data_IF_210358159193
#
_entry.id   IF_210358159193
#
_cell.length_a   1.000
_cell.length_b   1.000
_cell.length_c   1.000
_cell.angle_alpha   90.00
_cell.angle_beta   90.00
_cell.angle_gamma   90.00
#
_symmetry.space_group_name_H-M   'P 1'
#
loop_
_entity.id
_entity.type
_entity.pdbx_description
1 polymer ?
#
# COMPACT_ATOMS: atom_id res chain seq x y z
N UNK A 1 17.33 0.65 -8.87
CA UNK A 1 16.51 1.46 -9.25
C UNK A 1 14.91 1.47 -9.02
N UNK A 2 13.94 2.14 -8.98
CA UNK A 2 13.02 2.85 -8.02
C UNK A 2 11.88 1.92 -9.27
N UNK A 3 10.83 0.94 -9.57
CA UNK A 3 10.09 0.00 -10.14
C UNK A 3 9.19 1.44 -10.70
N UNK A 4 9.20 2.43 -11.93
CA UNK A 4 8.15 2.68 -12.28
C UNK A 4 6.86 2.73 -12.46
N UNK A 5 6.39 0.99 -11.70
CA UNK A 5 4.90 1.31 -11.88
C UNK A 5 4.47 0.90 -10.15
N UNK A 6 5.46 -0.04 -9.56
CA UNK A 6 5.31 -0.06 -8.25
C UNK A 6 5.82 1.04 -6.84
N UNK A 7 6.73 2.05 -7.75
CA UNK A 7 7.40 2.62 -7.04
C UNK A 7 8.23 2.07 -5.70
N UNK A 8 8.87 0.46 -5.77
CA UNK A 8 9.74 0.46 -4.92
C UNK A 8 11.06 -0.36 -5.21
N UNK A 9 11.91 0.03 -5.02
CA UNK A 9 13.73 -0.31 -5.48
C UNK A 9 13.32 -1.69 -4.89
N UNK A 10 12.60 -2.18 -4.10
CA UNK A 10 12.87 -3.35 -3.39
C UNK A 10 11.57 -4.19 -4.08
N UNK A 11 11.42 -5.37 -5.07
CA UNK A 11 10.14 -5.99 -5.54
C UNK A 11 9.96 -7.17 -4.65
N UNK A 12 10.64 -7.50 -3.83
CA UNK A 12 10.03 -8.31 -1.87
C UNK A 12 9.52 -7.78 -1.00
N UNK A 13 9.56 -6.40 -1.36
CA UNK A 13 9.16 -5.89 0.07
C UNK A 13 7.96 -5.92 0.86
N UNK A 14 6.98 -6.70 -0.03
CA UNK A 14 5.64 -6.48 0.77
C UNK A 14 5.41 -8.10 0.23
N UNK A 15 4.29 -8.64 1.06
CA UNK A 15 3.77 -8.20 2.21
C UNK A 15 4.20 -7.53 3.68
N UNK A 16 4.07 -6.92 4.54
CA UNK A 16 5.25 -6.40 5.43
C UNK A 16 5.25 -7.17 6.74
N UNK A 17 4.16 -8.39 6.26
CA UNK A 17 3.92 -9.12 7.78
C UNK A 17 3.33 -10.29 7.38
N UNK A 18 3.39 -10.95 8.40
CA UNK A 18 2.83 -12.67 7.53
C UNK A 18 2.92 -12.89 6.19
N UNK A 19 3.86 -12.56 5.78
CA UNK A 19 3.97 -12.22 4.23
C UNK A 19 3.39 -13.83 3.38
N UNK A 20 3.78 -14.42 3.90
CA UNK A 20 3.14 -16.46 3.12
C UNK A 20 1.52 -16.11 2.96
N UNK A 21 0.96 -16.29 4.76
CA UNK A 21 -0.09 -15.79 5.28
C UNK A 21 -1.07 -15.21 4.21
N UNK A 22 -0.62 -13.92 3.84
CA UNK A 22 -0.86 -12.67 3.40
C UNK A 22 -0.98 -13.41 1.92
N UNK A 23 0.03 -13.47 1.58
CA UNK A 23 -0.08 -13.86 -0.39
C UNK A 23 -0.56 -15.23 -0.64
N UNK A 24 -1.38 -16.26 0.73
CA UNK A 24 -2.08 -17.21 0.39
C UNK A 24 -3.16 -16.87 0.86
N UNK A 25 -3.73 -15.63 1.34
CA UNK A 25 -5.50 -15.83 1.98
C UNK A 25 -5.86 -14.62 1.34
N UNK A 26 -5.04 -13.70 0.57
CA UNK A 26 -5.50 -12.65 0.61
C UNK A 26 -5.56 -12.41 -1.14
N UNK A 27 -6.11 -10.74 -1.59
CA UNK A 27 -5.99 -10.54 -2.84
C UNK A 27 -4.92 -9.64 -3.22
N UNK A 28 -4.00 -10.20 -4.05
CA UNK A 28 -2.77 -9.40 -4.27
C UNK A 28 -3.02 -8.26 -5.41
N UNK A 29 -2.52 -6.97 -5.22
CA UNK A 29 -2.13 -6.74 -6.29
C UNK A 29 -0.50 -6.56 -6.98
N UNK A 30 -0.52 -7.02 -8.19
CA UNK A 30 1.06 -8.13 -8.60
C UNK A 30 1.27 -6.55 -9.78
N UNK A 31 2.74 -6.58 -9.52
CA UNK A 31 3.04 -5.47 -10.52
C UNK A 31 4.06 -6.12 -11.68
N UNK A 32 3.17 -6.20 -12.63
CA UNK A 32 3.62 -6.24 -14.27
C UNK A 32 5.36 -5.87 -14.65
N UNK A 33 5.79 -5.15 -13.73
CA UNK A 33 7.40 -4.85 -14.09
C UNK A 33 8.11 -5.62 -13.49
N UNK A 34 7.73 -5.78 -12.36
CA UNK A 34 8.73 -6.42 -11.18
C UNK A 34 8.40 -7.63 -10.33
N UNK A 35 7.12 -8.12 -10.53
CA UNK A 35 6.58 -9.00 -9.67
C UNK A 35 6.18 -9.11 -8.25
N UNK A 36 6.23 -7.84 -7.93
CA UNK A 36 5.98 -7.54 -6.65
C UNK A 36 4.45 -7.70 -6.42
N UNK A 37 4.23 -8.33 -4.87
CA UNK A 37 2.92 -8.47 -5.01
C UNK A 37 2.77 -7.48 -3.43
N UNK A 38 1.63 -6.93 -3.73
CA UNK A 38 1.44 -5.85 -2.59
C UNK A 38 -0.36 -6.30 -2.41
N UNK A 39 -0.64 -6.65 -0.87
CA UNK A 39 -1.95 -7.04 -0.36
C UNK A 39 -2.89 -5.35 -0.48
N UNK A 40 -4.01 -6.60 -1.22
CA UNK A 40 -5.15 -5.52 -1.50
C UNK A 40 -6.21 -5.75 -0.38
N UNK A 41 -6.38 -6.84 0.22
CA UNK A 41 -7.41 -6.77 1.11
C UNK A 41 -7.83 -5.30 2.04
N UNK A 42 -8.68 -5.50 2.51
CA UNK A 42 -9.49 -4.18 3.60
C UNK A 42 -9.98 -4.50 5.09
N UNK A 43 -8.92 -5.82 5.02
CA UNK A 43 -9.03 -6.16 6.76
C UNK A 43 -8.35 -4.97 7.35
N UNK A 44 -9.07 -3.73 8.39
CA UNK A 44 -8.48 -3.15 9.30
C UNK A 44 -8.22 -4.12 10.28
N UNK A 45 -8.70 -5.07 10.78
CA UNK A 45 -8.45 -5.42 11.88
C UNK A 45 -6.79 -6.35 11.68
N UNK A 46 -6.73 -6.58 10.62
CA UNK A 46 -5.35 -7.03 10.51
C UNK A 46 -3.94 -6.06 10.43
N UNK A 47 -4.72 -4.76 9.83
CA UNK A 47 -3.67 -3.32 9.04
C UNK A 47 -3.00 -3.90 8.08
N UNK A 48 -3.29 -4.57 7.28
CA UNK A 48 -2.89 -5.12 5.88
C UNK A 48 -3.62 -4.23 4.89
N UNK A 49 -2.73 -3.79 3.75
CA UNK A 49 -3.71 -3.41 2.93
C UNK A 49 -3.59 -1.68 2.30
N UNK A 50 -4.42 -1.30 1.71
CA UNK A 50 -4.45 0.15 1.14
C UNK A 50 -4.82 1.34 2.21
N UNK A 51 -5.85 0.57 2.82
CA UNK A 51 -6.68 1.40 3.69
C UNK A 51 -5.93 1.60 5.31
N UNK A 52 -5.25 0.93 5.42
CA UNK A 52 -4.29 0.40 6.86
C UNK A 52 -3.44 2.35 7.14
N UNK A 53 -3.30 2.12 8.24
CA UNK A 53 -2.66 3.46 9.08
C UNK A 53 -1.15 2.94 8.79
N UNK A 54 0.01 3.70 8.36
CA UNK A 54 1.39 2.75 8.40
C UNK A 54 1.67 4.11 9.50
N UNK A 55 3.09 3.43 10.13
CA UNK A 55 4.20 3.80 11.21
C UNK A 55 4.88 5.03 10.35
N UNK A 56 5.70 4.39 8.80
CA UNK A 56 6.15 4.92 8.53
C UNK A 56 6.08 5.98 6.71
N UNK A 57 6.56 7.20 6.52
CA UNK A 57 6.33 7.51 5.11
C UNK A 57 6.38 6.39 3.93
N UNK A 58 7.50 5.39 4.25
CA UNK A 58 8.21 4.89 3.19
C UNK A 58 7.22 3.49 3.37
N UNK A 59 6.55 2.82 4.42
CA UNK A 59 5.95 1.95 4.60
C UNK A 59 4.52 2.07 3.77
N UNK A 60 3.88 3.46 3.57
CA UNK A 60 3.09 4.20 3.19
C UNK A 60 3.41 3.92 1.50
N UNK A 61 4.22 4.45 1.52
CA UNK A 61 5.02 4.14 -0.09
C UNK A 61 4.62 2.80 -1.14
N UNK A 62 4.91 1.76 -0.37
CA UNK A 62 4.47 0.85 -0.31
C UNK A 62 3.45 0.24 -1.04
N UNK A 63 2.41 0.59 -0.68
CA UNK A 63 0.83 0.57 -0.67
C UNK A 63 0.55 1.57 -1.47
N UNK A 64 0.77 2.56 -1.95
CA UNK A 64 0.20 3.98 -2.91
C UNK A 64 -0.39 2.94 -3.88
N UNK A 65 0.77 2.33 -4.47
CA UNK A 65 -0.04 1.27 -5.79
C UNK A 65 -1.06 0.72 -5.95
N UNK A 66 -1.32 -0.01 -4.75
CA UNK A 66 -2.05 -0.59 -4.59
C UNK A 66 -3.71 0.10 -3.94
N UNK A 67 -3.55 1.17 -3.66
CA UNK A 67 -4.27 2.43 -3.46
C UNK A 67 -4.99 2.75 -4.42
N UNK A 68 -3.87 3.09 -5.20
CA UNK A 68 -4.35 3.57 -6.59
C UNK A 68 -5.34 2.23 -7.85
N UNK A 69 -5.07 1.16 -7.32
CA UNK A 69 -5.69 0.37 -8.27
C UNK A 69 -7.07 0.25 -7.34
N UNK A 70 -7.34 0.22 -5.93
CA UNK A 70 -8.34 -0.01 -5.21
C UNK A 70 -9.41 0.94 -5.53
N UNK A 71 -8.88 2.28 -5.46
CA UNK A 71 -9.51 3.57 -5.46
C UNK A 71 -10.11 4.14 -7.00
N UNK A 72 -8.97 3.03 -7.76
CA UNK A 72 -9.25 3.46 -9.15
C UNK A 72 -8.90 4.97 -9.71
N UNK A 73 -7.83 5.36 -9.09
CA UNK A 73 -7.41 7.02 -9.11
C UNK A 73 -6.58 7.41 -8.97
N UNK A 74 -5.92 8.74 -9.32
CA UNK A 74 -4.58 9.25 -8.05
C UNK A 74 -5.23 9.30 -6.93
N UNK A 75 -3.70 8.92 -6.29
CA UNK A 75 -4.03 8.67 -4.07
C UNK A 75 -2.55 9.81 -3.89
N UNK A 76 -3.15 10.05 -2.58
CA UNK A 76 -2.36 11.12 -1.95
C UNK A 76 -1.52 10.43 -0.67
N UNK A 77 -0.41 10.14 -0.39
CA UNK A 77 0.17 10.47 1.27
C UNK A 77 0.01 11.10 2.01
N UNK A 78 -0.46 11.29 3.23
CA UNK A 78 -0.85 12.32 4.45
C UNK A 78 0.16 11.65 5.40
N UNK A 79 0.86 12.46 6.27
CA UNK A 79 0.80 12.61 7.80
C UNK A 79 0.12 13.32 8.35
N UNK A 80 -0.41 12.30 9.43
CA UNK A 80 -1.22 12.23 10.25
C UNK A 80 -0.96 12.32 11.87
N UNK A 81 -1.36 12.86 12.52
CA UNK A 81 -1.26 13.01 14.24
C UNK A 81 -2.32 12.99 15.04
N UNK A 82 -2.35 12.32 16.29
CA UNK A 82 -3.57 12.14 17.02
C UNK A 82 -2.49 12.92 18.62
N UNK A 83 -1.98 13.59 18.48
CA UNK A 83 -1.40 14.42 19.22
C UNK A 83 -0.11 13.83 20.10
N UNK A 84 -0.01 12.02 20.16
CA UNK A 84 0.77 11.54 20.90
C UNK A 84 1.81 10.16 19.97
N UNK A 85 1.08 10.35 18.53
CA UNK A 85 1.99 9.44 17.38
C UNK A 85 1.35 10.10 15.93
N UNK A 86 2.75 9.97 15.29
CA UNK A 86 2.43 10.30 13.59
C UNK A 86 2.15 9.00 13.46
N UNK A 87 1.48 8.84 11.90
CA UNK A 87 1.41 8.03 10.96
C UNK A 87 0.71 8.27 9.92
N UNK A 88 0.87 7.67 8.91
CA UNK A 88 0.53 7.82 6.97
C UNK A 88 -0.73 6.94 7.23
N UNK A 89 -1.31 7.96 6.39
CA UNK A 89 -2.41 7.31 5.35
C UNK A 89 -2.63 7.52 4.07
N UNK A 90 -3.35 7.04 3.10
CA UNK A 90 -3.59 7.31 1.44
C UNK A 90 -5.00 7.36 1.52
N UNK A 91 -5.23 8.51 0.59
CA UNK A 91 -6.68 9.00 0.29
C UNK A 91 -6.59 9.08 -0.95
N UNK A 92 -7.31 9.21 -1.67
CA UNK A 92 -7.58 9.32 -3.13
C UNK A 92 -7.30 11.05 -3.27
N UNK A 93 -8.15 12.06 -2.69
CA UNK A 93 -7.75 13.03 -2.76
C UNK A 93 -8.22 13.99 -1.35
N UNK A 94 -8.35 15.42 -1.21
CA UNK A 94 -8.11 16.06 0.10
C UNK A 94 -9.73 16.01 0.47
N UNK A 95 -10.74 15.29 -0.15
CA UNK A 95 -11.87 15.19 0.50
C UNK A 95 -11.75 14.28 1.20
N UNK A 96 -11.27 12.81 0.67
CA UNK A 96 -11.43 11.96 1.69
C UNK A 96 -10.56 12.03 2.85
N UNK A 97 -9.20 13.07 2.84
CA UNK A 97 -8.65 13.15 4.09
C UNK A 97 -9.78 14.26 5.17
N UNK A 98 -10.58 15.19 4.37
CA UNK A 98 -11.27 16.05 5.65
C UNK A 98 -12.51 15.09 6.02
N UNK A 99 -13.20 13.80 5.17
CA UNK A 99 -14.37 13.06 5.67
C UNK A 99 -13.86 12.15 6.67
N UNK A 100 -12.48 11.73 6.61
CA UNK A 100 -11.93 10.74 7.86
C UNK A 100 -11.37 11.89 8.77
N UNK A 101 -11.08 12.82 8.87
CA UNK A 101 -11.05 14.21 9.95
C UNK A 101 -12.11 14.34 10.64
N UNK A 102 -13.17 14.63 9.87
CA UNK A 102 -14.75 14.21 10.52
C UNK A 102 -15.05 13.03 11.50
N UNK A 103 -14.91 12.01 11.13
CA UNK A 103 -15.24 11.05 11.42
C UNK A 103 -14.27 11.13 12.76
N UNK A 104 -13.00 11.15 12.35
CA UNK A 104 -11.74 11.35 13.85
C UNK A 104 -11.22 12.27 14.41
N UNK A 105 -12.27 13.50 14.81
CA UNK A 105 -11.99 14.53 15.71
C UNK A 105 -10.88 14.64 16.60
N UNK A 106 -9.92 13.69 16.95
CA UNK A 106 -9.11 13.84 17.86
C UNK A 106 -7.33 14.14 17.24
N UNK A 107 -7.99 13.44 15.44
CA UNK A 107 -6.72 13.32 14.61
C UNK A 107 -6.57 14.35 13.71
N UNK A 108 -5.48 15.15 13.26
CA UNK A 108 -5.19 15.83 12.89
C UNK A 108 -3.79 15.68 11.30
N UNK A 109 -4.24 16.80 10.37
CA UNK A 109 -3.09 16.95 9.52
C UNK A 109 -2.42 18.22 9.63
N UNK A 110 -1.23 17.99 10.40
CA UNK A 110 -0.49 19.52 10.50
C UNK A 110 -0.36 20.19 9.54
N UNK A 111 0.14 19.71 8.36
CA UNK A 111 0.70 20.14 6.79
C UNK A 111 -0.62 20.31 5.97
N UNK A 112 -2.17 19.42 6.35
CA UNK A 112 -3.12 20.01 5.41
C UNK A 112 -2.90 19.68 3.83
N UNK A 113 -2.12 18.88 3.48
CA UNK A 113 -1.28 18.69 1.83
C UNK A 113 -1.15 17.23 1.94
N UNK A 114 -0.90 16.63 1.21
CA UNK A 114 -0.37 15.32 0.91
C UNK A 114 1.37 15.72 0.96
N UNK A 115 2.04 14.20 1.39
CA UNK A 115 3.29 14.49 1.46
C UNK A 115 4.29 14.12 0.09
N UNK A 116 2.80 13.54 -0.61
CA UNK A 116 3.30 12.47 -1.90
C UNK A 116 2.00 12.85 -2.72
N UNK A 117 2.31 12.95 -3.85
CA UNK A 117 0.36 12.40 -4.65
C UNK A 117 1.48 11.80 -6.40
N UNK A 118 0.54 11.32 -7.04
CA UNK A 118 0.48 10.39 -7.72
C UNK A 118 0.96 11.48 -8.74
N UNK A 119 1.67 11.51 -10.10
CA UNK A 119 1.65 12.56 -10.58
C UNK A 119 0.99 12.17 -12.08
N UNK A 120 1.03 10.61 -12.43
CA UNK A 120 -0.24 10.17 -13.48
C UNK A 120 -0.50 8.93 -12.79
N UNK A 121 -1.84 8.94 -13.11
CA UNK A 121 -2.67 7.92 -12.76
C UNK A 121 -2.90 6.97 -13.80
N UNK A 122 -2.67 5.60 -13.47
CA UNK A 122 -2.65 4.12 -14.26
C UNK A 122 -3.83 3.46 -14.42
N UNK A 123 -4.58 2.87 -14.53
CA UNK A 123 -5.43 1.89 -14.17
C UNK A 123 -4.94 0.64 -13.70
N UNK A 124 -5.35 -0.22 -12.70
CA UNK A 124 -4.87 -2.02 -13.14
C UNK A 124 -5.59 -2.29 -13.95
N UNK A 125 -4.24 -3.12 -15.16
CA UNK A 125 -5.06 -4.35 -15.32
C UNK A 125 -4.98 -5.20 -15.74
N UNK A 126 -5.86 -6.37 -16.64
CA UNK A 126 -6.69 -6.99 -16.41
C UNK A 126 -5.09 -8.25 -15.98
N UNK A 127 -5.65 -9.39 -14.52
CA UNK A 127 -4.56 -10.32 -13.89
C UNK A 127 -3.74 -9.44 -13.14
N UNK A 128 -3.84 -7.93 -12.84
CA UNK A 128 -2.77 -7.34 -11.84
C UNK A 128 -3.22 -7.47 -10.61
N UNK A 129 -4.84 -7.39 -10.66
CA UNK A 129 -5.44 -7.99 -8.83
C UNK A 129 -6.03 -9.37 -8.99
N UNK A 130 -5.49 -10.23 -8.41
CA UNK A 130 -5.32 -11.62 -7.95
C UNK A 130 -5.16 -12.61 -7.14
N UNK A 131 -5.78 -13.58 -6.12
CA UNK A 131 -5.11 -14.44 -5.84
C UNK A 131 -3.81 -15.27 -6.16
N UNK A 132 -2.80 -15.34 -5.62
CA UNK A 132 -1.50 -16.01 -5.86
C UNK A 132 -2.13 -17.51 -5.72
N UNK A 133 -1.51 -18.71 -6.19
CA UNK A 133 -0.99 -19.86 -6.30
C UNK A 133 -0.43 -20.29 -5.24
N UNK A 134 -0.09 -21.34 -4.73
CA UNK A 134 0.91 -22.23 -3.89
C UNK A 134 2.28 -21.97 -4.83
N UNK A 135 2.38 -22.33 -5.82
CA UNK A 135 3.54 -22.46 -6.35
C UNK A 135 4.34 -20.82 -6.05
N UNK A 136 3.55 -19.46 -6.81
CA UNK A 136 3.73 -18.40 -6.76
C UNK A 136 4.30 -18.12 -5.69
N UNK A 137 3.12 -18.56 -4.48
CA UNK A 137 3.76 -17.90 -3.52
C UNK A 137 5.54 -18.37 -2.15
N UNK A 138 5.53 -20.16 -2.56
CA UNK A 138 6.50 -20.35 -2.44
C UNK A 138 8.03 -19.91 -3.12
N UNK A 139 7.84 -19.45 -4.59
CA UNK A 139 8.59 -18.84 -5.40
C UNK A 139 8.83 -17.63 -4.49
N UNK A 140 7.77 -16.33 -4.71
CA UNK A 140 8.17 -15.05 -4.14
C UNK A 140 8.72 -15.41 -2.51
N UNK A 141 8.14 -16.05 -1.80
CA UNK A 141 8.72 -16.26 -0.25
C UNK A 141 10.55 -16.58 -0.05
N UNK A 142 10.73 -18.00 -1.71
CA UNK A 142 12.23 -17.66 -1.35
C UNK A 142 13.24 -17.21 -2.06
N UNK A 143 12.75 -16.26 -2.92
CA UNK A 143 13.10 -14.62 -3.48
C UNK A 143 12.95 -13.76 -2.19
N UNK A 144 12.39 -13.59 -1.66
CA UNK A 144 12.11 -12.62 -0.23
C UNK A 144 12.99 -13.05 0.57
N UNK A 145 13.34 -13.89 0.82
CA UNK A 145 14.83 -14.72 1.90
C UNK A 145 15.81 -14.04 1.33
N UNK A 146 16.23 -14.58 -0.01
CA UNK A 146 17.59 -14.02 -0.86
C UNK A 146 17.92 -13.30 -1.25
N UNK A 147 16.95 -11.83 -0.51
CA UNK A 147 16.81 -10.35 -0.70
C UNK A 147 17.01 -9.70 0.73
N UNK A 148 16.31 -10.49 1.91
CA UNK A 148 17.42 -10.18 3.40
C UNK A 148 18.34 -10.55 3.87
N UNK A 149 18.65 -11.57 3.56
CA UNK A 149 20.07 -11.99 3.58
C UNK A 149 21.41 -11.69 3.13
#
# INVERSE_FOLDING_TARGET
MKCPECYSSDSRATPLKNPEDCLLNHVQYVCSTCGRAICMDDDERERHGPRASFSSFNDAMLYLRAAEALFNGPCGIYELTDGTKVFYKIFVDKDGLMNYLIENPEKRCPLGEALHETEEFRPASKGQIQRLDEEKVEQYMKEKEEVDG
#
